data_IF_816179975163
#
_entry.id   IF_816179975163
#
_cell.length_a   1.000
_cell.length_b   1.000
_cell.length_c   1.000
_cell.angle_alpha   90.00
_cell.angle_beta   90.00
_cell.angle_gamma   90.00
#
_symmetry.space_group_name_H-M   'P 1'
#
loop_
_entity.id
_entity.type
_entity.pdbx_description
1 polymer ?
#
# COMPACT_ATOMS: atom_id res chain seq x y z
N UNK A 1 -8.85 -2.20 -4.72
CA UNK A 1 -9.43 -2.43 -3.17
C UNK A 1 -10.39 -4.17 -3.78
N UNK A 2 -10.87 -3.87 -5.20
CA UNK A 2 -11.43 -4.82 -5.55
C UNK A 2 -11.41 -5.94 -6.43
N UNK A 3 -10.13 -5.74 -6.61
CA UNK A 3 -9.49 -6.65 -6.94
C UNK A 3 -8.90 -7.84 -6.18
N UNK A 4 -8.49 -7.45 -4.57
CA UNK A 4 -8.31 -8.18 -3.65
C UNK A 4 -9.52 -8.78 -2.57
N UNK A 5 -10.59 -7.76 -3.07
CA UNK A 5 -11.81 -8.44 -2.79
C UNK A 5 -12.45 -9.58 -3.23
N UNK A 6 -12.18 -9.53 -4.50
CA UNK A 6 -12.16 -10.89 -5.68
C UNK A 6 -12.06 -12.35 -4.63
N UNK A 7 -10.57 -12.47 -3.67
CA UNK A 7 -9.77 -13.55 -3.61
C UNK A 7 -10.44 -13.85 -2.15
N UNK A 8 -11.91 -13.90 -1.98
CA UNK A 8 -13.25 -13.69 -0.80
C UNK A 8 -12.31 -15.31 0.29
N UNK A 9 -11.72 -16.22 -0.19
CA UNK A 9 -11.34 -17.05 0.42
C UNK A 9 -10.06 -17.52 1.00
N UNK A 10 -9.72 -15.86 0.68
CA UNK A 10 -8.38 -15.65 1.40
C UNK A 10 -8.00 -14.39 2.53
N UNK A 11 -9.17 -13.98 3.00
CA UNK A 11 -9.59 -12.73 3.55
C UNK A 11 -10.46 -13.20 4.52
N UNK A 12 -10.98 -11.98 5.25
CA UNK A 12 -12.29 -12.42 6.74
C UNK A 12 -12.95 -12.76 6.29
N UNK A 13 -13.45 -13.79 7.08
CA UNK A 13 -14.60 -14.41 7.03
C UNK A 13 -15.39 -15.20 8.15
N UNK A 14 -16.32 -14.24 9.13
CA UNK A 14 -16.73 -14.79 10.49
C UNK A 14 -17.27 -15.95 10.61
N UNK A 15 -17.35 -16.71 9.11
CA UNK A 15 -18.20 -18.12 9.53
C UNK A 15 -16.85 -19.47 8.92
N UNK A 16 -15.61 -18.83 9.22
CA UNK A 16 -14.56 -19.49 8.93
C UNK A 16 -14.02 -20.49 10.18
N UNK A 17 -13.93 -22.10 9.67
CA UNK A 17 -13.55 -23.01 10.82
C UNK A 17 -11.52 -23.13 10.87
N UNK A 18 -11.24 -22.32 9.59
CA UNK A 18 -9.31 -22.88 9.48
C UNK A 18 -8.94 -21.72 10.25
N UNK A 19 -7.55 -22.30 10.52
CA UNK A 19 -7.15 -21.23 11.28
C UNK A 19 -6.65 -19.46 11.25
N UNK A 20 -6.91 -18.87 11.53
CA UNK A 20 -6.92 -17.56 11.44
C UNK A 20 -4.93 -17.19 11.11
N UNK A 21 -4.86 -16.74 10.12
CA UNK A 21 -3.30 -16.26 9.21
C UNK A 21 -3.51 -14.27 9.10
N UNK A 22 -2.36 -14.24 9.26
CA UNK A 22 -2.57 -12.57 8.99
C UNK A 22 -3.30 -12.23 8.14
N UNK A 23 -3.57 -12.84 6.89
CA UNK A 23 -4.33 -12.17 5.76
C UNK A 23 -5.92 -12.63 6.34
N UNK A 24 -6.12 -13.49 6.86
CA UNK A 24 -7.41 -13.30 7.42
C UNK A 24 -7.94 -12.73 8.87
N UNK A 25 -7.06 -11.65 9.37
CA UNK A 25 -7.18 -10.89 10.50
C UNK A 25 -8.25 -10.39 9.95
N UNK A 26 -9.46 -9.66 10.71
CA UNK A 26 -10.03 -8.28 10.49
C UNK A 26 -9.78 -7.11 9.98
N UNK A 27 -8.63 -6.78 10.40
CA UNK A 27 -7.70 -5.56 10.34
C UNK A 27 -6.92 -5.13 8.77
N UNK A 28 -7.24 -6.66 8.19
CA UNK A 28 -5.77 -6.62 7.45
C UNK A 28 -6.18 -5.75 6.32
N UNK A 29 -7.28 -5.68 5.74
CA UNK A 29 -7.52 -4.71 4.27
C UNK A 29 -7.39 -3.49 5.15
N UNK A 30 -8.26 -3.11 6.16
CA UNK A 30 -8.06 -1.84 7.02
C UNK A 30 -6.50 -0.93 7.15
N UNK A 31 -5.40 -2.27 7.58
CA UNK A 31 -4.38 -2.04 7.59
C UNK A 31 -3.33 -1.76 6.08
N UNK A 32 -3.66 -2.49 5.27
CA UNK A 32 -3.82 -1.71 3.95
C UNK A 32 -4.05 -1.26 3.42
N UNK A 33 -4.91 -0.44 3.06
CA UNK A 33 -5.48 0.36 2.75
C UNK A 33 -4.87 2.09 3.95
N UNK A 34 -4.30 1.99 4.65
CA UNK A 34 -3.54 2.80 5.65
C UNK A 34 -2.37 2.96 4.89
N UNK A 35 -1.53 1.76 4.93
CA UNK A 35 -0.21 1.81 4.29
C UNK A 35 -0.15 2.84 2.75
N UNK A 36 -1.25 2.25 2.39
CA UNK A 36 -1.36 2.83 0.73
C UNK A 36 -1.77 4.68 1.18
N UNK A 37 -2.58 4.77 1.69
CA UNK A 37 -2.63 6.38 2.38
C UNK A 37 -1.28 6.82 2.90
N UNK A 38 -0.85 6.12 3.80
CA UNK A 38 0.74 6.65 4.63
C UNK A 38 1.49 7.44 2.84
N UNK A 39 2.07 6.08 2.48
CA UNK A 39 2.40 6.73 1.36
C UNK A 39 1.92 7.55 0.49
N UNK A 40 0.89 7.77 0.04
CA UNK A 40 0.11 8.70 -0.62
C UNK A 40 0.77 9.83 -0.31
N UNK A 41 -0.13 10.11 0.86
CA UNK A 41 0.35 11.42 1.80
C UNK A 41 2.21 11.98 1.49
N UNK A 42 2.72 11.49 1.54
CA UNK A 42 3.98 11.41 1.45
C UNK A 42 4.57 12.42 0.13
N UNK A 43 4.03 12.20 -0.87
CA UNK A 43 4.13 12.62 -2.03
C UNK A 43 2.77 13.32 -2.54
N UNK A 44 1.74 13.94 -2.01
CA UNK A 44 0.72 14.63 -1.84
C UNK A 44 -0.21 13.93 -2.99
N UNK A 45 -0.49 13.07 -2.60
CA UNK A 45 -1.43 11.82 -3.38
C UNK A 45 -2.30 11.10 -2.49
N UNK A 46 -3.39 10.40 -2.93
CA UNK A 46 -4.46 9.42 -1.72
C UNK A 46 -4.14 8.65 -1.58
N UNK A 47 -3.38 7.88 -2.25
CA UNK A 47 -3.07 6.45 -2.57
C UNK A 47 -1.30 6.31 -2.78
N UNK A 48 -0.93 5.58 -2.67
CA UNK A 48 0.79 5.57 -3.25
C UNK A 48 1.20 3.84 -2.61
N UNK A 49 1.68 3.37 -3.60
CA UNK A 49 2.59 1.79 -3.43
C UNK A 49 4.00 2.03 -3.45
N UNK A 50 4.57 1.86 -1.91
CA UNK A 50 5.97 1.41 -2.34
C UNK A 50 6.67 0.60 -3.39
N UNK A 51 7.99 0.78 -3.56
CA UNK A 51 8.84 -0.27 -4.50
C UNK A 51 10.17 -0.15 -3.81
N UNK A 52 10.64 -1.19 -3.79
CA UNK A 52 12.45 -1.66 -3.24
C UNK A 52 12.67 -1.70 -4.83
N UNK A 53 13.87 -1.04 -4.83
CA UNK A 53 14.84 -1.66 -5.88
C UNK A 53 16.34 -2.26 -5.97
N UNK A 54 16.32 -3.05 -5.85
CA UNK A 54 18.03 -3.59 -5.78
C UNK A 54 19.04 -2.81 -6.13
N UNK A 55 19.22 -2.60 -7.13
CA UNK A 55 20.22 -1.81 -8.39
C UNK A 55 19.55 -0.26 -8.40
N UNK A 56 20.42 0.73 -8.73
CA UNK A 56 20.56 2.01 -9.04
C UNK A 56 19.11 2.15 -9.80
N UNK A 57 17.94 3.26 -9.72
CA UNK A 57 17.01 3.76 -10.16
C UNK A 57 18.09 4.64 -11.44
N UNK A 58 17.75 3.99 -12.93
CA UNK A 58 18.64 4.55 -14.25
C UNK A 58 17.76 5.55 -14.56
N UNK A 59 17.46 6.92 -13.93
CA UNK A 59 16.43 7.85 -14.68
C UNK A 59 17.35 8.91 -15.21
N UNK A 60 16.84 9.51 -16.02
CA UNK A 60 17.80 10.86 -16.47
C UNK A 60 18.51 11.93 -16.06
N UNK A 61 17.35 12.47 -14.84
CA UNK A 61 17.52 13.80 -14.04
C UNK A 61 16.83 13.21 -12.42
N UNK A 62 17.66 12.61 -11.55
CA UNK A 62 16.86 12.24 -9.88
C UNK A 62 16.44 13.71 -9.17
N UNK A 63 17.34 14.94 -9.87
CA UNK A 63 16.41 16.05 -9.22
C UNK A 63 15.39 16.29 -9.39
N UNK A 64 14.88 16.28 -10.82
CA UNK A 64 13.82 16.32 -11.50
C UNK A 64 12.82 15.54 -11.34
N UNK A 65 12.93 14.22 -11.01
CA UNK A 65 12.18 13.04 -10.63
C UNK A 65 12.11 13.55 -9.02
N UNK A 66 12.52 13.54 -8.24
CA UNK A 66 12.42 13.29 -7.13
C UNK A 66 12.25 14.79 -6.17
N UNK A 67 12.06 16.49 -6.84
CA UNK A 67 11.62 17.19 -6.08
C UNK A 67 10.32 18.05 -6.44
N UNK A 68 9.68 16.99 -6.67
CA UNK A 68 7.87 17.03 -7.03
C UNK A 68 7.63 17.80 -5.74
N UNK A 69 6.33 18.08 -5.43
CA UNK A 69 5.53 18.90 -4.50
C UNK A 69 5.29 17.59 -3.66
N UNK A 70 6.24 17.66 -2.68
CA UNK A 70 5.84 16.46 -1.44
C UNK A 70 4.91 17.69 -0.28
N UNK A 71 4.25 16.90 0.28
CA UNK A 71 3.20 17.20 1.95
C UNK A 71 4.57 16.20 2.61
N UNK A 72 4.83 16.93 2.90
CA UNK A 72 5.85 16.57 4.24
C UNK A 72 6.02 17.49 5.19
N UNK A 73 5.12 18.49 5.03
CA UNK A 73 5.04 20.04 5.80
C UNK A 73 3.33 20.26 5.90
N UNK A 74 1.87 19.38 5.80
CA UNK A 74 0.91 20.17 6.31
C UNK A 74 0.75 19.82 7.69
#
# INVERSE_FOLDING_TARGET
MKAIAAHTSQFYNPNSKELETRLTGESFLVELENRSRHFGSLIGARAGEPFYVREALNVEDPIALLSRPMNLYS
#
